data_IF_020927673863
#
_entry.id   IF_020927673863
#
_cell.length_a   1.000
_cell.length_b   1.000
_cell.length_c   1.000
_cell.angle_alpha   90.00
_cell.angle_beta   90.00
_cell.angle_gamma   90.00
#
_symmetry.space_group_name_H-M   'P 1'
#
loop_
_entity.id
_entity.type
_entity.pdbx_description
1 polymer ?
#
# COMPACT_ATOMS: atom_id res chain seq x y z
N UNK A 1 -31.65 28.14 10.72
CA UNK A 1 -30.45 27.45 9.81
C UNK A 1 -29.26 27.50 11.16
N UNK A 2 -29.45 26.09 10.86
CA UNK A 2 -27.56 25.79 11.68
C UNK A 2 -26.43 25.77 10.40
N UNK A 3 -25.84 26.69 10.67
CA UNK A 3 -24.69 26.64 9.45
C UNK A 3 -23.79 25.34 10.68
N UNK A 4 -23.64 24.59 9.35
CA UNK A 4 -22.55 23.26 9.42
C UNK A 4 -21.21 24.38 9.18
N UNK A 5 -20.93 24.58 10.11
CA UNK A 5 -19.20 25.06 9.64
C UNK A 5 -18.28 23.61 9.79
N UNK A 6 -18.71 22.44 9.41
CA UNK A 6 -17.84 21.37 8.91
C UNK A 6 -17.02 21.12 8.28
N UNK A 7 -15.98 22.50 8.30
CA UNK A 7 -14.61 22.14 7.04
C UNK A 7 -14.34 20.74 6.96
N UNK A 8 -14.69 20.21 6.12
CA UNK A 8 -14.21 18.96 5.90
C UNK A 8 -13.16 19.42 5.24
N UNK A 9 -11.84 19.70 5.79
CA UNK A 9 -10.68 18.91 5.52
C UNK A 9 -10.92 17.88 4.87
N UNK A 10 -10.74 18.15 3.87
CA UNK A 10 -10.35 16.55 2.87
C UNK A 10 -9.36 16.01 2.53
N UNK A 11 -8.68 15.68 4.11
CA UNK A 11 -7.54 14.98 4.55
C UNK A 11 -8.14 13.33 3.95
N UNK A 12 -7.61 13.11 2.93
CA UNK A 12 -7.97 11.39 2.16
C UNK A 12 -8.12 10.58 3.48
N UNK A 13 -7.28 10.61 4.58
CA UNK A 13 -7.13 10.03 5.91
C UNK A 13 -7.58 10.57 7.19
N UNK A 14 -8.49 10.78 7.90
CA UNK A 14 -8.95 10.99 8.99
C UNK A 14 -8.36 10.67 10.42
N UNK A 15 -7.71 9.03 9.89
CA UNK A 15 -7.06 8.75 10.96
C UNK A 15 -6.14 7.79 10.50
N UNK A 16 -5.11 7.07 10.77
CA UNK A 16 -4.01 6.45 10.57
C UNK A 16 -4.35 5.03 10.15
N UNK A 17 -5.39 5.11 11.03
CA UNK A 17 -6.06 3.63 11.30
C UNK A 17 -6.86 3.09 10.31
N UNK A 18 -7.32 4.03 9.94
CA UNK A 18 -8.58 4.47 8.47
C UNK A 18 -7.64 3.56 7.31
N UNK A 19 -6.35 4.42 7.04
CA UNK A 19 -4.98 4.44 6.23
C UNK A 19 -4.96 3.12 6.57
N UNK A 20 -4.59 2.47 6.96
CA UNK A 20 -3.70 1.02 7.55
C UNK A 20 -4.71 -0.04 7.57
N UNK A 21 -6.21 0.00 7.67
CA UNK A 21 -7.45 -1.06 7.54
C UNK A 21 -7.61 -1.13 6.19
N UNK A 22 -7.55 0.07 4.94
CA UNK A 22 -7.73 0.29 3.61
C UNK A 22 -6.93 -0.46 3.32
N UNK A 23 -5.13 -0.32 3.60
CA UNK A 23 -3.77 -0.98 3.22
C UNK A 23 -4.34 -1.95 3.12
N UNK A 24 -4.34 -2.82 4.35
CA UNK A 24 -4.76 -4.25 4.78
C UNK A 24 -5.85 -4.87 3.33
N UNK A 25 -7.07 -4.42 3.64
CA UNK A 25 -8.52 -4.52 2.45
C UNK A 25 -7.58 -4.61 0.92
N UNK A 26 -7.37 -3.45 0.84
CA UNK A 26 -6.53 -3.61 -0.78
C UNK A 26 -5.20 -4.39 -0.62
N UNK A 27 -4.54 -4.96 -0.07
CA UNK A 27 -3.42 -5.74 -0.30
C UNK A 27 -4.23 -7.29 -0.20
N UNK A 28 -4.69 -7.77 0.39
CA UNK A 28 -5.38 -8.70 0.45
C UNK A 28 -5.61 -9.04 -0.56
N UNK A 29 -6.96 -8.10 -1.21
CA UNK A 29 -7.46 -8.42 -2.42
C UNK A 29 -6.46 -8.76 -3.45
N UNK A 30 -5.35 -7.77 -3.83
CA UNK A 30 -4.26 -7.30 -4.78
C UNK A 30 -3.45 -8.64 -5.03
N UNK A 31 -3.09 -8.91 -3.55
CA UNK A 31 -2.19 -10.61 -3.35
C UNK A 31 -3.39 -11.37 -3.78
N UNK A 32 -4.35 -11.97 -3.74
CA UNK A 32 -5.58 -12.38 -4.13
C UNK A 32 -5.33 -13.15 -5.62
N UNK A 33 -5.43 -11.69 -6.52
CA UNK A 33 -5.36 -11.52 -7.69
C UNK A 33 -4.08 -11.83 -8.29
N UNK A 34 -3.10 -11.52 -7.82
CA UNK A 34 -1.60 -12.01 -7.60
C UNK A 34 -1.43 -13.40 -8.20
N UNK A 35 -1.75 -14.03 -6.73
CA UNK A 35 -1.88 -15.49 -6.65
C UNK A 35 -2.72 -16.32 -7.58
N UNK A 36 -3.64 -15.81 -8.22
CA UNK A 36 -4.67 -16.07 -9.50
C UNK A 36 -3.99 -16.23 -10.84
N UNK A 37 -3.13 -15.04 -10.95
CA UNK A 37 -2.59 -15.03 -12.20
C UNK A 37 -1.21 -15.61 -12.01
N UNK A 38 -0.76 -16.56 -11.53
CA UNK A 38 0.36 -17.13 -10.87
C UNK A 38 1.43 -16.16 -11.41
N UNK A 39 1.81 -15.05 -10.89
CA UNK A 39 2.77 -14.15 -10.93
C UNK A 39 3.95 -14.28 -10.54
N UNK A 40 5.41 -14.66 -10.80
CA UNK A 40 6.21 -14.60 -10.12
C UNK A 40 6.63 -14.34 -8.83
N UNK A 41 6.54 -14.36 -7.95
CA UNK A 41 6.73 -13.57 -6.58
C UNK A 41 7.86 -14.27 -5.61
N UNK A 42 8.93 -13.51 -5.96
CA UNK A 42 10.25 -14.01 -5.30
C UNK A 42 10.62 -13.52 -4.14
N UNK A 43 11.15 -13.98 -2.46
CA UNK A 43 11.22 -13.10 -1.59
C UNK A 43 11.87 -11.61 -1.75
N UNK A 44 12.95 -11.46 -2.96
CA UNK A 44 13.32 -9.79 -3.03
C UNK A 44 12.11 -9.18 -3.79
N UNK A 45 11.26 -9.87 -4.16
CA UNK A 45 9.80 -9.16 -5.25
C UNK A 45 9.74 -7.98 -4.48
N UNK A 46 8.80 -8.27 -2.84
CA UNK A 46 8.23 -6.99 -2.38
C UNK A 46 9.38 -5.97 -1.80
N UNK A 47 10.46 -6.59 -1.40
CA UNK A 47 11.19 -4.96 -1.46
C UNK A 47 11.59 -4.49 -2.21
N UNK A 48 11.88 -4.86 -3.69
CA UNK A 48 12.33 -3.69 -5.14
C UNK A 48 11.44 -3.12 -5.41
N UNK A 49 10.16 -3.84 -5.00
CA UNK A 49 8.87 -3.25 -5.42
C UNK A 49 8.38 -2.09 -4.66
N UNK A 50 8.55 -2.40 -3.16
CA UNK A 50 8.28 -0.99 -2.19
C UNK A 50 9.47 -0.09 -2.36
N UNK A 51 10.12 -0.63 -2.65
CA UNK A 51 11.17 1.03 -2.79
C UNK A 51 11.35 1.28 -3.96
N UNK A 52 11.28 0.66 -5.07
CA UNK A 52 10.94 1.19 -6.19
C UNK A 52 9.67 2.45 -6.05
N UNK A 53 8.61 1.70 -5.58
CA UNK A 53 7.24 2.84 -5.85
C UNK A 53 7.75 3.48 -4.37
N UNK A 54 8.25 3.90 -3.43
CA UNK A 54 8.40 4.54 -2.47
C UNK A 54 9.71 6.12 -3.31
N UNK A 55 10.05 5.34 -4.30
CA UNK A 55 11.51 6.27 -5.13
C UNK A 55 10.67 7.06 -6.10
N UNK A 56 9.51 6.02 -6.73
CA UNK A 56 8.51 6.84 -7.77
C UNK A 56 7.74 7.76 -6.75
N UNK A 57 7.36 7.14 -6.27
CA UNK A 57 6.37 8.42 -5.59
C UNK A 57 6.72 9.71 -4.80
N UNK A 58 7.96 9.48 -4.42
CA UNK A 58 9.01 10.50 -3.10
C UNK A 58 9.47 11.46 -4.42
N UNK A 59 10.26 11.03 -5.37
CA UNK A 59 11.09 12.00 -6.18
C UNK A 59 10.33 11.69 -7.65
N UNK A 60 9.79 10.95 -8.26
CA UNK A 60 9.04 11.08 -9.65
C UNK A 60 7.64 12.27 -9.27
N UNK A 61 6.51 12.11 -8.11
CA UNK A 61 5.50 12.53 -8.29
C UNK A 61 5.68 14.22 -7.07
N UNK A 62 6.87 14.53 -7.13
CA UNK A 62 7.25 15.39 -6.16
C UNK A 62 6.40 15.45 -4.95
N UNK A 63 6.35 14.64 -4.53
CA UNK A 63 5.91 14.05 -3.20
C UNK A 63 7.29 14.83 -2.17
N UNK A 64 8.18 14.73 -2.34
CA UNK A 64 9.31 15.77 -2.22
C UNK A 64 8.94 17.35 -1.56
N UNK A 65 8.07 17.53 -2.48
CA UNK A 65 7.37 19.38 -2.90
C UNK A 65 6.66 19.24 -1.28
N UNK A 66 5.41 18.58 -0.95
CA UNK A 66 4.87 18.17 0.33
C UNK A 66 5.54 18.59 1.68
N UNK A 67 6.70 17.96 1.45
CA UNK A 67 7.65 17.59 2.86
C UNK A 67 7.36 16.88 2.91
N UNK A 68 6.77 16.55 4.86
CA UNK A 68 6.40 15.28 5.80
C UNK A 68 4.87 14.62 5.34
N UNK A 69 4.29 15.47 4.69
CA UNK A 69 3.00 14.76 4.07
C UNK A 69 3.64 13.95 2.70
N UNK A 70 3.98 14.07 2.05
CA UNK A 70 4.80 13.71 0.94
C UNK A 70 5.65 12.15 1.49
N UNK A 71 6.22 12.14 2.09
CA UNK A 71 7.13 11.18 2.70
C UNK A 71 6.03 10.55 3.85
N UNK A 72 5.04 10.40 4.48
CA UNK A 72 4.13 9.79 4.50
C UNK A 72 2.87 9.10 3.51
N UNK A 73 2.83 9.48 2.60
CA UNK A 73 2.19 9.40 1.96
C UNK A 73 2.87 8.00 0.69
N UNK A 74 4.11 8.20 0.67
CA UNK A 74 5.01 7.88 -0.47
C UNK A 74 5.46 6.47 0.49
N UNK A 75 5.70 6.39 1.90
CA UNK A 75 5.84 5.27 2.97
C UNK A 75 4.93 4.80 2.86
N UNK A 76 3.06 5.52 2.99
CA UNK A 76 1.90 4.51 3.03
C UNK A 76 2.16 3.27 1.38
N UNK A 77 2.46 4.21 0.25
CA UNK A 77 2.38 3.33 -0.83
C UNK A 77 3.12 2.66 -1.06
N UNK A 78 4.44 2.46 -0.33
CA UNK A 78 5.03 1.75 -0.51
C UNK A 78 5.03 0.32 0.22
N UNK A 79 4.31 0.35 1.53
CA UNK A 79 4.22 -0.10 2.27
C UNK A 79 3.09 -0.89 1.93
N UNK A 80 1.94 -0.52 0.95
CA UNK A 80 0.87 -1.33 0.65
C UNK A 80 1.49 -1.88 -0.65
N UNK A 81 2.13 -1.71 -1.25
CA UNK A 81 2.89 -2.70 -2.60
C UNK A 81 3.69 -3.98 -1.80
N UNK A 82 4.18 -3.03 -0.62
CA UNK A 82 5.19 -4.14 -0.01
C UNK A 82 4.53 -5.67 0.60
N UNK A 83 3.09 -5.27 0.94
CA UNK A 83 2.34 -5.98 1.89
C UNK A 83 1.35 -7.12 0.05
N UNK A 84 1.35 -6.08 -0.85
CA UNK A 84 0.55 -6.82 -1.84
C UNK A 84 1.67 -7.95 -2.30
N UNK A 85 2.76 -8.13 -2.14
CA UNK A 85 3.63 -8.77 -2.38
C UNK A 85 3.70 -10.14 -1.46
N UNK A 86 4.46 -9.49 -0.22
CA UNK A 86 4.48 -10.17 0.88
C UNK A 86 3.20 -11.32 0.98
N UNK A 87 2.43 -11.04 0.94
CA UNK A 87 1.08 -11.82 1.01
C UNK A 87 0.62 -12.79 -0.45
N UNK A 88 0.98 -11.94 -1.34
CA UNK A 88 1.13 -13.47 -2.21
C UNK A 88 1.78 -14.23 -2.02
N UNK A 89 3.22 -14.29 -1.57
CA UNK A 89 4.23 -14.89 -1.68
C UNK A 89 3.53 -16.12 -0.62
N UNK A 90 3.02 -15.46 0.78
CA UNK A 90 2.68 -15.87 1.83
C UNK A 90 1.64 -17.00 1.80
N UNK A 91 0.81 -16.98 0.42
CA UNK A 91 -0.32 -17.99 0.07
C UNK A 91 0.24 -19.01 -0.92
N UNK A 92 1.75 -18.18 -1.72
CA UNK A 92 1.72 -19.41 -2.05
C UNK A 92 2.92 -20.56 -1.32
N UNK A 93 3.71 -19.75 -0.21
CA UNK A 93 4.26 -21.03 0.43
C UNK A 93 3.18 -21.78 1.20
N UNK A 94 2.15 -21.10 1.87
CA UNK A 94 0.84 -22.14 2.21
C UNK A 94 0.13 -23.26 1.45
N UNK A 95 0.06 -23.06 0.22
CA UNK A 95 -0.21 -24.13 -1.16
C UNK A 95 0.55 -25.06 -1.11
N UNK A 96 1.56 -24.68 -0.81
CA UNK A 96 2.96 -25.60 -0.97
C UNK A 96 3.11 -26.41 0.28
N UNK A 97 2.51 -26.18 1.17
CA UNK A 97 2.27 -27.15 2.80
C UNK A 97 0.99 -27.87 2.32
N UNK A 98 0.69 -27.46 1.73
CA UNK A 98 -0.77 -28.51 2.17
C UNK A 98 -0.86 -29.52 0.88
N UNK A 99 0.25 -29.70 -0.35
CA UNK A 99 -0.02 -30.91 -1.26
C UNK A 99 1.36 -31.75 -0.96
#
# INVERSE_FOLDING_TARGET
>A
MRDLDAVIEHISFRNYSELLAKMEIYSNLASKEMFEKNARVTAFTPILHGLWMFIRTYFLEWGMLDGFDGFVISTTNAGGSFLKYAKAREMRVAQRKEG
#
